data_IF_911523630225
#
_entry.id   IF_911523630225
#
_cell.length_a   1.000
_cell.length_b   1.000
_cell.length_c   1.000
_cell.angle_alpha   90.00
_cell.angle_beta   90.00
_cell.angle_gamma   90.00
#
_symmetry.space_group_name_H-M   'P 1'
#
loop_
_entity.id
_entity.type
_entity.pdbx_description
1 polymer ?
#
# COMPACT_ATOMS: atom_id res chain seq x y z
N UNK A 1 -26.28 -29.17 68.09
CA UNK A 1 -25.24 -29.92 67.65
C UNK A 1 -25.18 -30.45 65.98
N UNK A 2 -24.21 -29.93 65.43
CA UNK A 2 -23.31 -30.34 64.15
C UNK A 2 -24.42 -30.80 62.98
N UNK A 3 -24.35 -29.71 62.33
CA UNK A 3 -24.81 -29.14 60.79
C UNK A 3 -23.67 -29.30 59.73
N UNK A 4 -23.32 -30.26 59.04
CA UNK A 4 -22.17 -30.53 58.12
C UNK A 4 -21.93 -29.66 57.05
N UNK A 5 -21.06 -28.85 56.74
CA UNK A 5 -21.15 -27.81 55.29
C UNK A 5 -20.16 -28.82 54.81
N UNK A 6 -20.60 -28.85 53.76
CA UNK A 6 -19.89 -29.41 52.43
C UNK A 6 -20.25 -28.48 51.22
N UNK A 7 -19.08 -27.38 51.13
CA UNK A 7 -18.63 -26.57 50.16
C UNK A 7 -17.96 -27.39 48.97
N UNK A 8 -18.46 -27.32 47.88
CA UNK A 8 -18.63 -27.57 46.74
C UNK A 8 -17.80 -25.76 45.74
N UNK A 9 -16.97 -25.76 45.43
CA UNK A 9 -16.15 -24.18 44.46
C UNK A 9 -16.62 -24.81 42.63
N UNK A 10 -17.42 -23.89 42.72
CA UNK A 10 -17.88 -23.87 41.36
C UNK A 10 -17.05 -22.87 40.49
N UNK A 11 -15.97 -22.81 39.98
CA UNK A 11 -15.86 -21.85 38.99
C UNK A 11 -16.49 -21.33 37.89
N UNK A 12 -17.39 -20.81 37.79
CA UNK A 12 -18.07 -20.39 36.31
C UNK A 12 -16.99 -19.64 35.74
N UNK A 13 -16.24 -19.79 34.31
CA UNK A 13 -15.37 -18.90 33.71
C UNK A 13 -16.21 -18.47 32.43
N UNK A 14 -17.45 -17.89 32.25
CA UNK A 14 -17.55 -17.41 31.35
C UNK A 14 -17.07 -17.09 30.09
N UNK A 15 -16.47 -18.14 29.30
CA UNK A 15 -15.95 -18.29 27.85
C UNK A 15 -17.09 -17.82 26.99
N UNK A 16 -17.25 -16.38 26.90
CA UNK A 16 -18.63 -16.26 25.57
C UNK A 16 -17.76 -16.57 24.03
N UNK A 17 -17.96 -17.87 23.73
CA UNK A 17 -17.61 -18.46 22.21
C UNK A 17 -18.83 -17.61 21.14
N UNK A 18 -18.95 -16.31 20.86
CA UNK A 18 -19.52 -16.30 19.43
C UNK A 18 -19.03 -16.48 18.28
N UNK A 19 -19.74 -18.40 18.23
CA UNK A 19 -19.40 -18.69 16.72
C UNK A 19 -20.20 -18.02 15.46
N UNK A 20 -19.16 -17.24 15.02
CA UNK A 20 -19.43 -16.98 13.59
C UNK A 20 -19.48 -17.73 12.39
N UNK A 21 -20.37 -18.56 12.78
CA UNK A 21 -20.73 -19.38 11.35
C UNK A 21 -20.34 -18.76 9.59
N UNK A 22 -19.12 -19.46 9.22
CA UNK A 22 -18.04 -18.99 8.29
C UNK A 22 -18.99 -19.96 7.47
N UNK A 23 -20.55 -19.00 6.35
CA UNK A 23 -20.82 -19.69 4.89
C UNK A 23 -19.60 -19.73 4.32
N UNK A 24 -19.09 -20.77 4.39
CA UNK A 24 -18.95 -21.23 2.90
C UNK A 24 -19.57 -21.93 1.80
N UNK A 25 -20.06 -20.64 1.12
CA UNK A 25 -20.99 -21.04 -0.49
C UNK A 25 -19.60 -21.91 -0.99
N UNK A 26 -19.92 -22.96 -0.84
CA UNK A 26 -19.17 -23.51 -2.16
C UNK A 26 -19.95 -23.27 -3.92
N UNK A 27 -18.85 -22.21 -4.28
CA UNK A 27 -18.82 -21.79 -5.92
C UNK A 27 -17.17 -22.03 -6.35
N UNK A 28 -17.53 -23.37 -6.72
CA UNK A 28 -16.63 -24.08 -7.77
C UNK A 28 -16.82 -23.16 -9.03
N UNK A 29 -15.93 -22.18 -9.44
CA UNK A 29 -15.17 -21.66 -10.52
C UNK A 29 -14.01 -22.06 -10.95
N UNK A 30 -14.15 -23.08 -11.89
CA UNK A 30 -12.89 -23.81 -12.20
C UNK A 30 -12.95 -22.58 -14.08
N UNK A 31 -12.14 -21.90 -14.03
CA UNK A 31 -11.81 -21.30 -15.24
C UNK A 31 -10.59 -20.73 -15.71
N UNK A 32 -9.96 -21.19 -14.78
CA UNK A 32 -8.03 -20.71 -14.66
C UNK A 32 -7.63 -21.16 -15.78
N UNK A 33 -7.90 -21.89 -17.02
CA UNK A 33 -7.23 -22.36 -17.78
C UNK A 33 -7.33 -21.07 -19.77
N UNK A 34 -7.72 -20.39 -19.54
CA UNK A 34 -7.42 -19.38 -20.91
C UNK A 34 -6.42 -18.35 -20.76
N UNK A 35 -5.94 -18.09 -19.28
CA UNK A 35 -5.45 -17.49 -19.14
C UNK A 35 -3.88 -16.85 -19.08
N UNK A 36 -3.39 -18.40 -19.49
CA UNK A 36 -1.97 -18.66 -19.63
C UNK A 36 -1.17 -18.34 -20.98
N UNK A 37 -2.46 -18.41 -21.97
CA UNK A 37 -1.44 -18.42 -23.28
C UNK A 37 -1.61 -16.60 -23.69
N UNK A 38 -2.31 -15.73 -23.05
CA UNK A 38 -2.26 -14.44 -23.61
C UNK A 38 -1.32 -13.90 -22.89
N UNK A 39 -0.80 -14.55 -21.56
CA UNK A 39 0.22 -13.87 -20.52
C UNK A 39 1.67 -14.34 -21.25
N UNK A 40 2.09 -15.47 -22.20
CA UNK A 40 3.41 -15.81 -22.29
C UNK A 40 3.56 -14.71 -23.80
N UNK A 41 2.80 -13.97 -24.57
CA UNK A 41 2.57 -13.28 -26.07
C UNK A 41 2.73 -11.78 -25.16
N UNK A 42 2.45 -11.50 -23.96
CA UNK A 42 2.46 -10.33 -23.48
C UNK A 42 4.07 -10.11 -23.06
N UNK A 43 4.64 -11.34 -22.26
CA UNK A 43 6.23 -11.05 -22.04
C UNK A 43 6.77 -10.88 -23.13
N UNK A 44 6.76 -11.26 -24.43
CA UNK A 44 8.26 -11.10 -25.61
C UNK A 44 7.80 -9.82 -26.23
N UNK A 45 6.40 -8.96 -26.22
CA UNK A 45 6.13 -7.94 -26.88
C UNK A 45 6.78 -6.94 -25.86
N UNK A 46 7.00 -7.14 -24.82
CA UNK A 46 7.82 -6.00 -23.55
C UNK A 46 9.28 -6.52 -23.58
N UNK A 47 9.68 -7.41 -23.91
CA UNK A 47 11.50 -7.70 -24.04
C UNK A 47 11.73 -6.70 -25.16
N UNK A 48 11.10 -6.41 -26.53
CA UNK A 48 11.10 -5.77 -27.40
C UNK A 48 10.94 -4.23 -27.34
N UNK A 49 10.21 -3.94 -26.31
CA UNK A 49 10.19 -2.64 -25.64
C UNK A 49 11.05 -1.99 -24.78
N UNK A 50 11.25 -2.37 -23.95
CA UNK A 50 12.59 -1.91 -23.20
C UNK A 50 13.32 -1.20 -23.44
N UNK A 51 14.18 -1.38 -24.64
CA UNK A 51 15.77 -0.28 -24.84
C UNK A 51 14.54 0.98 -25.30
N UNK A 52 13.58 1.22 -25.96
CA UNK A 52 13.13 2.23 -26.34
C UNK A 52 12.19 3.00 -24.81
N UNK A 53 11.80 1.88 -24.11
CA UNK A 53 11.49 2.83 -22.85
C UNK A 53 13.06 3.93 -22.05
N UNK A 54 13.73 2.72 -21.54
CA UNK A 54 15.16 3.54 -21.65
C UNK A 54 15.65 4.97 -22.33
N UNK A 55 15.63 4.73 -23.53
CA UNK A 55 15.97 5.34 -24.45
C UNK A 55 15.14 6.83 -24.66
N UNK A 56 13.91 6.60 -24.04
CA UNK A 56 12.40 7.64 -24.21
C UNK A 56 12.50 8.01 -22.70
N UNK A 57 12.79 7.46 -21.69
CA UNK A 57 13.08 8.32 -20.62
C UNK A 57 14.55 8.75 -20.25
N UNK A 58 15.46 8.60 -21.02
CA UNK A 58 16.22 9.50 -21.11
C UNK A 58 16.34 11.03 -21.73
N UNK A 59 15.23 10.58 -23.10
CA UNK A 59 15.23 12.11 -24.08
C UNK A 59 13.89 13.00 -23.90
N UNK A 60 13.04 12.49 -22.95
CA UNK A 60 11.90 13.03 -22.16
C UNK A 60 12.00 14.19 -20.90
N UNK A 61 12.84 15.03 -21.22
CA UNK A 61 13.27 16.05 -20.44
C UNK A 61 11.54 16.66 -19.85
N UNK A 62 11.68 17.39 -18.71
CA UNK A 62 10.62 17.85 -18.02
C UNK A 62 9.58 18.90 -18.91
N UNK A 63 10.35 19.57 -19.68
CA UNK A 63 9.93 20.35 -20.25
C UNK A 63 8.85 19.59 -21.79
N UNK A 64 9.91 18.48 -21.96
CA UNK A 64 9.51 17.49 -23.22
C UNK A 64 8.38 16.93 -22.88
N UNK A 65 7.75 16.69 -21.02
CA UNK A 65 6.55 16.31 -20.84
C UNK A 65 5.37 16.25 -21.74
N UNK A 66 4.79 17.89 -21.83
CA UNK A 66 4.31 18.54 -22.62
C UNK A 66 3.63 17.93 -24.08
N UNK A 67 5.15 17.97 -24.75
CA UNK A 67 5.16 17.67 -26.41
C UNK A 67 4.88 16.06 -26.53
N UNK A 68 5.01 15.33 -25.80
CA UNK A 68 4.74 13.98 -25.70
C UNK A 68 3.67 13.52 -24.78
N UNK A 69 2.76 14.00 -24.34
CA UNK A 69 1.39 13.68 -23.62
C UNK A 69 0.79 13.44 -24.71
N UNK A 70 0.29 14.14 -25.45
CA UNK A 70 -0.64 14.84 -26.51
C UNK A 70 -1.41 13.46 -27.10
N UNK A 71 0.33 12.71 -27.77
CA UNK A 71 0.84 11.88 -28.37
C UNK A 71 0.50 10.43 -27.46
N UNK A 72 0.89 10.34 -26.22
CA UNK A 72 0.38 9.05 -26.13
C UNK A 72 -1.43 9.06 -25.28
N UNK A 73 -1.76 10.15 -25.09
CA UNK A 73 -3.14 10.12 -25.05
C UNK A 73 -4.41 10.06 -26.44
N UNK A 74 -3.53 10.56 -27.65
CA UNK A 74 -3.97 9.71 -28.88
C UNK A 74 -3.88 7.99 -28.22
N UNK A 75 -2.93 7.24 -28.37
CA UNK A 75 -2.69 6.05 -28.44
C UNK A 75 -3.48 5.56 -27.39
N UNK A 76 -3.66 5.76 -26.00
CA UNK A 76 -4.23 5.30 -25.09
C UNK A 76 -6.15 5.81 -25.72
N UNK A 77 -6.48 6.43 -26.24
CA UNK A 77 -7.55 6.99 -26.62
C UNK A 77 -8.08 6.05 -27.80
N UNK A 78 -6.86 5.29 -28.65
CA UNK A 78 -6.78 4.32 -29.51
C UNK A 78 -7.38 2.95 -29.07
N UNK A 79 -6.80 2.58 -28.05
CA UNK A 79 -7.10 1.70 -27.10
C UNK A 79 -8.35 1.46 -26.33
N UNK A 80 -9.35 2.27 -26.27
CA UNK A 80 -10.32 3.01 -25.75
C UNK A 80 -11.00 2.35 -26.52
N UNK A 81 -11.31 2.78 -27.65
CA UNK A 81 -12.10 2.36 -28.75
C UNK A 81 -12.03 0.95 -30.03
N UNK A 82 -11.25 -0.09 -29.08
CA UNK A 82 -10.56 -1.20 -29.96
C UNK A 82 -10.79 -2.38 -28.67
N UNK A 83 -11.11 -3.57 -29.62
CA UNK A 83 -11.59 -4.98 -28.87
C UNK A 83 -10.38 -5.46 -27.68
N UNK A 84 -8.91 -4.69 -28.00
CA UNK A 84 -8.07 -4.95 -27.20
C UNK A 84 -8.17 -4.29 -25.19
N UNK A 85 -9.21 -3.53 -25.50
CA UNK A 85 -9.37 -2.19 -24.03
C UNK A 85 -9.79 -3.20 -22.63
N UNK A 86 -10.35 -4.83 -22.94
CA UNK A 86 -10.65 -5.62 -21.91
C UNK A 86 -9.67 -6.36 -21.23
N UNK A 87 -9.59 -6.81 -20.15
CA UNK A 87 -8.67 -7.67 -19.80
C UNK A 87 -9.84 -8.39 -18.65
N UNK A 88 -9.49 -10.08 -17.98
CA UNK A 88 -10.08 -10.61 -17.20
C UNK A 88 -9.52 -10.54 -15.52
N UNK A 89 -9.86 -9.87 -14.79
CA UNK A 89 -9.29 -9.27 -13.54
C UNK A 89 -10.33 -9.69 -12.56
N UNK A 90 -9.92 -10.64 -11.93
CA UNK A 90 -10.49 -11.27 -10.85
C UNK A 90 -11.84 -11.89 -10.86
N UNK A 91 -12.65 -12.30 -12.41
CA UNK A 91 -13.75 -12.62 -12.60
C UNK A 91 -13.97 -11.01 -12.70
N UNK A 92 -13.62 -9.93 -13.05
CA UNK A 92 -14.57 -8.95 -13.70
C UNK A 92 -13.50 -8.29 -15.15
N UNK A 93 -14.61 -7.47 -15.66
CA UNK A 93 -13.47 -7.57 -16.85
C UNK A 93 -13.42 -5.69 -16.45
N UNK A 94 -11.84 -5.60 -16.65
CA UNK A 94 -11.19 -4.32 -16.66
C UNK A 94 -10.66 -3.08 -17.48
N UNK A 95 -11.06 -2.32 -17.93
CA UNK A 95 -10.93 -1.30 -18.69
C UNK A 95 -9.36 -0.64 -18.80
N UNK A 96 -8.55 -1.27 -19.78
CA UNK A 96 -7.27 -1.22 -20.11
C UNK A 96 -6.52 0.44 -20.15
N UNK A 97 -7.66 1.19 -20.73
CA UNK A 97 -7.54 2.31 -20.61
C UNK A 97 -7.55 3.24 -19.62
N UNK A 98 -8.19 3.01 -18.52
CA UNK A 98 -8.56 3.61 -17.62
C UNK A 98 -7.22 2.96 -16.48
N UNK A 99 -5.90 2.19 -16.54
CA UNK A 99 -5.14 1.98 -16.17
C UNK A 99 -4.31 2.74 -16.80
N UNK A 100 -3.93 2.87 -17.80
CA UNK A 100 -3.34 3.50 -18.85
C UNK A 100 -3.58 4.89 -18.32
N UNK A 101 -4.44 5.56 -18.31
CA UNK A 101 -4.90 7.42 -17.61
C UNK A 101 -4.72 7.66 -16.68
N UNK A 102 -3.88 6.66 -15.64
CA UNK A 102 -3.15 6.62 -14.03
C UNK A 102 -1.73 7.42 -14.60
N UNK A 103 -1.22 7.82 -15.81
CA UNK A 103 -0.56 8.44 -16.03
C UNK A 103 -0.55 9.86 -15.36
N UNK A 104 -1.49 10.86 -15.26
CA UNK A 104 -1.63 11.98 -14.55
C UNK A 104 -1.11 11.76 -12.59
N UNK A 105 -1.36 10.36 -12.41
CA UNK A 105 -1.17 10.18 -10.84
C UNK A 105 0.09 9.89 -10.56
N UNK A 106 0.97 9.67 -11.59
CA UNK A 106 2.63 9.17 -11.11
C UNK A 106 3.32 10.15 -10.45
N UNK A 107 3.50 9.77 -9.73
CA UNK A 107 4.37 10.75 -8.64
C UNK A 107 5.69 11.05 -9.37
N UNK A 108 5.78 12.45 -9.33
CA UNK A 108 6.76 13.29 -9.95
C UNK A 108 6.99 13.47 -11.38
N UNK A 109 8.17 14.25 -11.63
CA UNK A 109 8.59 14.23 -13.12
C UNK A 109 9.01 12.77 -13.72
N UNK A 110 9.54 11.89 -12.83
CA UNK A 110 10.03 10.87 -13.52
C UNK A 110 9.45 10.02 -13.31
N UNK A 111 8.34 9.75 -12.52
CA UNK A 111 7.11 8.89 -12.71
C UNK A 111 6.55 8.95 -13.90
N UNK A 112 6.24 10.40 -14.37
CA UNK A 112 5.41 10.71 -15.57
C UNK A 112 6.44 10.37 -16.70
N UNK A 113 7.63 10.68 -16.67
CA UNK A 113 8.13 10.60 -17.90
C UNK A 113 8.84 8.58 -18.19
N UNK A 114 8.46 7.90 -16.99
CA UNK A 114 8.62 6.36 -17.33
C UNK A 114 7.31 5.53 -17.70
N UNK A 115 5.92 6.33 -17.30
CA UNK A 115 4.74 5.70 -17.60
C UNK A 115 4.72 6.57 -19.15
N UNK A 116 5.01 7.61 -19.68
CA UNK A 116 4.75 7.91 -20.99
C UNK A 116 5.93 7.56 -22.28
N UNK A 117 7.29 6.92 -21.43
CA UNK A 117 8.08 6.44 -22.23
C UNK A 117 7.34 5.02 -22.80
N UNK A 118 6.69 4.50 -21.56
CA UNK A 118 6.03 2.70 -21.40
C UNK A 118 5.08 2.91 -23.10
N UNK A 119 4.31 3.77 -23.10
CA UNK A 119 2.96 4.04 -23.75
C UNK A 119 3.94 4.37 -25.09
N UNK A 120 4.29 5.57 -25.54
CA UNK A 120 4.88 6.08 -26.72
C UNK A 120 5.89 4.90 -27.42
N UNK A 121 6.35 4.02 -25.92
CA UNK A 121 7.14 2.72 -26.75
C UNK A 121 6.47 1.85 -27.50
N UNK A 122 4.98 1.78 -27.00
CA UNK A 122 4.14 0.83 -28.06
C UNK A 122 3.91 1.49 -29.66
N UNK A 123 4.01 2.36 -30.01
CA UNK A 123 3.84 2.47 -31.16
C UNK A 123 4.72 1.87 -31.99
N UNK A 124 4.72 0.82 -32.86
CA UNK A 124 5.27 0.15 -33.63
C UNK A 124 5.99 1.10 -34.64
N UNK A 125 6.97 0.84 -34.45
CA UNK A 125 8.66 1.10 -35.40
C UNK A 125 8.62 0.35 -36.74
N UNK A 126 7.68 -1.19 -36.94
CA UNK A 126 8.16 -1.91 -37.74
C UNK A 126 8.10 -1.22 -39.42
N UNK A 127 9.36 -1.54 -39.93
CA UNK A 127 8.93 -1.34 -41.15
C UNK A 127 8.86 -2.41 -42.45
N UNK A 128 7.95 -2.12 -43.18
CA UNK A 128 7.39 -2.71 -44.20
C UNK A 128 5.76 -3.14 -43.48
N UNK A 129 5.22 -3.10 -42.26
CA UNK A 129 4.09 -3.11 -42.26
C UNK A 129 2.77 -1.44 -42.63
N UNK A 130 1.39 -2.36 -43.14
CA UNK A 130 0.61 -1.49 -43.66
C UNK A 130 0.45 -0.80 -41.93
N UNK A 131 -0.71 0.53 -42.01
CA UNK A 131 -1.17 1.24 -40.92
C UNK A 131 -1.46 0.59 -40.51
N UNK A 132 -2.65 -0.32 -40.71
CA UNK A 132 -3.43 -0.95 -40.12
C UNK A 132 -2.65 -2.02 -39.01
N UNK A 133 -1.77 -2.68 -39.95
CA UNK A 133 -1.22 -3.67 -39.09
C UNK A 133 -0.19 -2.90 -37.76
N UNK A 134 0.76 -2.06 -37.74
CA UNK A 134 1.31 -1.30 -37.78
C UNK A 134 0.05 -0.59 -36.25
N UNK A 135 -1.21 -0.15 -36.46
CA UNK A 135 -2.14 0.16 -35.07
C UNK A 135 -2.30 -0.97 -34.61
N UNK A 136 -2.55 -2.25 -35.19
CA UNK A 136 -3.21 -3.59 -34.51
C UNK A 136 -1.65 -4.03 -33.25
N UNK A 137 -0.80 -3.67 -33.69
CA UNK A 137 0.73 -4.15 -33.12
C UNK A 137 0.70 -3.33 -31.78
N UNK A 138 0.79 -2.05 -32.20
CA UNK A 138 0.73 -0.99 -31.33
C UNK A 138 -0.46 -1.06 -30.11
N UNK A 139 -1.76 -1.61 -30.57
CA UNK A 139 -2.96 -1.57 -29.29
C UNK A 139 -2.63 -3.43 -28.76
N UNK A 140 -1.96 -4.48 -29.22
CA UNK A 140 -1.06 -5.16 -28.63
C UNK A 140 0.15 -5.32 -27.68
N UNK A 141 0.60 -4.24 -27.88
CA UNK A 141 1.41 -3.37 -27.38
C UNK A 141 1.31 -2.79 -25.75
N UNK A 142 0.30 -2.22 -25.93
CA UNK A 142 -0.31 -1.54 -25.04
C UNK A 142 -1.10 -2.22 -24.08
N UNK A 143 -1.79 -3.01 -24.64
CA UNK A 143 -2.64 -3.83 -24.17
C UNK A 143 -1.66 -4.87 -22.86
N UNK A 144 -0.38 -5.52 -23.75
CA UNK A 144 0.78 -5.98 -22.68
C UNK A 144 1.30 -5.07 -21.75
N UNK A 145 1.41 -3.17 -21.78
CA UNK A 145 1.70 -2.55 -20.57
C UNK A 145 0.44 -2.67 -19.40
N UNK A 146 -0.78 -2.53 -20.33
CA UNK A 146 -1.61 -2.39 -18.98
C UNK A 146 -1.99 -3.52 -18.21
N UNK A 147 -1.72 -4.38 -18.97
CA UNK A 147 -1.84 -5.85 -17.89
C UNK A 147 -1.09 -6.29 -17.42
N UNK A 148 0.53 -6.11 -17.82
CA UNK A 148 1.22 -5.95 -16.40
C UNK A 148 1.26 -4.92 -15.53
N UNK A 149 1.02 -4.03 -15.69
CA UNK A 149 0.82 -3.27 -14.79
C UNK A 149 -0.66 -3.31 -13.59
N UNK A 150 -1.29 -3.94 -13.99
CA UNK A 150 -2.52 -4.63 -13.43
C UNK A 150 -1.85 -5.78 -12.35
N UNK A 151 -1.46 -6.51 -13.16
CA UNK A 151 -1.11 -7.61 -12.46
C UNK A 151 -0.13 -7.45 -11.81
N UNK A 152 0.54 -6.80 -11.62
CA UNK A 152 1.60 -6.56 -10.58
C UNK A 152 1.93 -5.41 -9.73
N UNK A 153 1.23 -4.08 -9.79
CA UNK A 153 0.93 -3.21 -9.30
C UNK A 153 -0.50 -3.44 -8.43
N UNK A 154 -1.87 -3.44 -9.38
CA UNK A 154 -2.84 -3.40 -8.78
C UNK A 154 -2.94 -4.80 -7.74
N UNK A 155 -3.14 -5.53 -8.60
CA UNK A 155 -3.49 -7.33 -8.08
C UNK A 155 -2.85 -7.23 -6.97
N UNK A 156 -1.57 -6.54 -6.10
CA UNK A 156 -1.19 -6.47 -4.69
C UNK A 156 -2.10 -5.85 -4.05
N UNK A 157 -2.16 -4.71 -4.33
CA UNK A 157 -3.26 -3.66 -3.32
C UNK A 157 -4.91 -4.53 -3.60
N UNK A 158 -5.47 -5.62 -4.09
CA UNK A 158 -6.40 -5.55 -4.39
C UNK A 158 -7.00 -7.25 -3.68
N UNK A 159 -5.82 -8.42 -4.35
CA UNK A 159 -6.09 -9.27 -3.67
C UNK A 159 -5.82 -9.65 -1.86
N UNK A 160 -6.85 -10.43 -1.13
CA UNK A 160 -6.77 -10.31 0.06
C UNK A 160 -5.45 -10.86 0.25
N UNK A 161 -5.27 -11.36 1.62
CA UNK A 161 -4.06 -12.36 2.56
C UNK A 161 -3.42 -13.85 2.04
N UNK A 162 -2.48 -13.62 1.36
CA UNK A 162 -1.97 -14.80 0.30
C UNK A 162 -2.11 -14.37 -0.97
N UNK A 163 -2.33 -13.59 -1.35
CA UNK A 163 -2.62 -12.98 -2.72
C UNK A 163 -1.38 -13.24 -3.51
N UNK A 164 -0.01 -12.97 -3.26
CA UNK A 164 0.91 -13.69 -4.48
C UNK A 164 1.00 -15.15 -4.69
N UNK A 165 0.68 -15.45 -4.08
CA UNK A 165 0.28 -17.45 -4.11
C UNK A 165 -0.46 -17.25 -5.23
N UNK A 166 -1.71 -16.64 -5.09
CA UNK A 166 -2.52 -17.11 -6.03
C UNK A 166 -2.50 -16.08 -7.48
N UNK A 167 -1.37 -15.01 -7.94
CA UNK A 167 -1.25 -14.32 -8.96
C UNK A 167 -1.34 -14.99 -9.85
N UNK A 168 -2.04 -14.74 -11.22
CA UNK A 168 -2.74 -15.27 -11.98
C UNK A 168 -1.15 -15.77 -13.45
N UNK A 169 -0.60 -14.66 -12.75
CA UNK A 169 0.58 -14.91 -13.47
C UNK A 169 1.95 -15.01 -12.68
N UNK A 170 2.37 -16.60 -13.01
CA UNK A 170 3.51 -17.21 -12.52
C UNK A 170 4.81 -16.68 -13.11
N UNK A 171 4.65 -16.56 -13.93
CA UNK A 171 6.01 -15.70 -14.57
C UNK A 171 6.20 -14.23 -14.91
N UNK A 172 6.24 -13.51 -14.51
CA UNK A 172 6.89 -11.79 -13.90
C UNK A 172 7.49 -11.92 -15.30
N UNK A 173 7.18 -10.48 -15.90
CA UNK A 173 7.92 -9.96 -17.19
C UNK A 173 9.00 -9.52 -16.26
N UNK A 174 10.46 -9.61 -17.03
CA UNK A 174 11.51 -9.12 -16.05
C UNK A 174 11.46 -7.86 -16.80
N UNK A 175 10.78 -7.39 -17.69
CA UNK A 175 11.22 -6.45 -18.49
C UNK A 175 9.67 -5.49 -17.79
N UNK A 176 9.31 -5.23 -17.29
CA UNK A 176 8.45 -4.27 -16.73
C UNK A 176 9.00 -2.87 -16.78
N UNK A 177 10.70 -2.88 -16.63
CA UNK A 177 10.99 -2.74 -15.67
C UNK A 177 12.73 -2.65 -16.06
N UNK A 178 13.01 -1.30 -16.65
CA UNK A 178 14.82 -1.90 -17.04
C UNK A 178 15.71 -1.85 -16.63
N UNK A 179 15.19 -1.68 -15.03
CA UNK A 179 16.27 -2.02 -13.47
C UNK A 179 15.95 -3.23 -13.33
N UNK A 180 14.99 -3.82 -13.30
CA UNK A 180 14.66 -5.41 -12.96
C UNK A 180 15.99 -6.19 -12.06
N UNK A 181 16.59 -6.22 -12.65
CA UNK A 181 17.97 -7.00 -12.11
C UNK A 181 18.66 -6.48 -11.60
N UNK A 182 18.85 -5.29 -11.35
CA UNK A 182 19.47 -4.15 -10.30
C UNK A 182 18.52 -3.91 -8.90
N UNK A 183 16.88 -3.93 -9.44
CA UNK A 183 16.14 -4.39 -7.59
C UNK A 183 15.59 -5.78 -7.51
N UNK A 184 16.17 -6.48 -8.70
CA UNK A 184 16.16 -8.42 -8.11
C UNK A 184 17.43 -8.51 -7.38
N UNK A 185 18.45 -7.53 -7.75
CA UNK A 185 19.40 -7.52 -6.96
C UNK A 185 19.62 -6.98 -5.26
N UNK A 186 18.69 -6.35 -5.71
CA UNK A 186 18.51 -5.16 -4.18
C UNK A 186 17.72 -6.03 -2.84
N UNK A 187 16.65 -6.87 -3.89
CA UNK A 187 15.80 -8.06 -3.31
C UNK A 187 15.94 -8.98 -3.23
N UNK A 188 17.11 -9.12 -2.27
CA UNK A 188 17.99 -10.85 -2.31
C UNK A 188 17.11 -11.47 -1.29
N UNK A 189 16.72 -11.11 -0.50
CA UNK A 189 16.03 -11.72 0.71
C UNK A 189 14.31 -10.93 0.92
N UNK A 190 13.54 -12.09 1.14
CA UNK A 190 11.87 -11.72 1.12
C UNK A 190 11.94 -11.44 2.57
N UNK A 191 10.40 -10.69 3.11
CA UNK A 191 10.46 -10.68 4.39
C UNK A 191 10.52 -11.55 5.39
N UNK A 192 10.65 -11.93 6.73
CA UNK A 192 10.15 -12.88 7.30
C UNK A 192 8.65 -13.06 7.64
N UNK A 193 7.67 -13.99 7.23
CA UNK A 193 6.10 -13.83 8.01
C UNK A 193 6.12 -12.81 9.48
N UNK A 194 6.84 -13.43 10.13
CA UNK A 194 6.23 -12.09 11.04
C UNK A 194 6.43 -11.27 11.54
N UNK A 195 5.32 -10.67 11.78
CA UNK A 195 5.10 -8.82 11.38
C UNK A 195 5.87 -8.31 12.85
N UNK A 196 7.21 -7.13 12.45
CA UNK A 196 7.78 -6.35 13.67
C UNK A 196 7.35 -4.77 14.09
N UNK A 197 6.56 -4.52 13.04
CA UNK A 197 5.71 -3.13 12.94
C UNK A 197 5.16 -3.07 14.41
N UNK A 198 5.59 -2.54 15.02
CA UNK A 198 5.09 -1.85 16.72
C UNK A 198 3.68 -1.60 16.60
N UNK A 199 2.61 -2.14 16.40
CA UNK A 199 1.58 -1.55 16.35
C UNK A 199 1.35 0.08 17.44
N UNK A 200 1.71 -0.45 18.59
CA UNK A 200 1.67 0.70 19.49
C UNK A 200 2.36 1.94 19.28
N UNK A 201 3.57 1.42 18.53
CA UNK A 201 4.16 2.61 18.03
C UNK A 201 3.71 3.52 16.78
N UNK A 202 2.57 2.85 15.79
CA UNK A 202 1.55 3.47 14.80
C UNK A 202 0.84 4.45 15.45
N UNK A 203 -0.33 3.53 16.83
CA UNK A 203 -1.29 4.04 17.55
C UNK A 203 -0.46 5.48 18.31
N UNK A 204 0.76 5.34 18.55
CA UNK A 204 0.78 6.37 19.87
C UNK A 204 1.67 7.70 18.66
N UNK A 205 2.15 7.24 17.25
CA UNK A 205 2.16 8.68 16.41
C UNK A 205 1.14 9.35 16.20
N UNK A 206 -0.14 8.47 16.08
CA UNK A 206 -1.63 8.80 15.25
C UNK A 206 -2.30 9.37 16.65
N UNK A 207 -1.53 9.13 17.51
CA UNK A 207 -2.61 9.80 19.19
C UNK A 207 -3.71 8.76 19.65
N UNK A 208 -3.79 7.70 19.13
CA UNK A 208 -4.88 6.41 19.44
C UNK A 208 -6.14 7.03 18.55
N UNK A 209 -6.06 7.77 17.72
CA UNK A 209 -7.31 8.14 16.75
C UNK A 209 -6.87 7.16 15.43
N UNK A 210 -8.16 7.03 15.06
CA UNK A 210 -8.47 6.62 13.32
C UNK A 210 -8.15 7.97 12.31
N UNK A 211 -7.04 8.11 11.79
CA UNK A 211 -6.55 9.31 11.43
C UNK A 211 -7.46 9.52 10.28
N UNK A 212 -8.57 8.76 9.78
CA UNK A 212 -9.50 9.20 8.34
C UNK A 212 -11.12 9.73 9.23
N UNK A 213 -11.31 9.15 10.09
CA UNK A 213 -12.65 9.23 10.98
C UNK A 213 -12.29 10.31 12.41
N UNK A 214 -11.34 10.19 12.66
CA UNK A 214 -10.68 11.11 13.89
C UNK A 214 -11.46 10.50 15.19
N UNK A 215 -12.11 9.23 15.46
CA UNK A 215 -12.84 8.41 16.22
C UNK A 215 -11.41 7.86 17.06
N UNK A 216 -11.85 7.63 18.68
CA UNK A 216 -10.68 7.81 19.46
C UNK A 216 -10.66 5.99 19.50
N UNK A 217 -9.31 5.49 20.09
CA UNK A 217 -9.00 4.31 20.71
C UNK A 217 -10.20 3.95 21.99
N UNK A 218 -10.99 3.22 21.32
CA UNK A 218 -11.33 2.61 23.13
C UNK A 218 -10.59 2.51 24.56
N UNK A 219 -9.60 2.16 24.08
CA UNK A 219 -8.41 1.59 25.32
C UNK A 219 -8.20 2.79 25.65
N UNK A 220 -7.87 3.98 24.83
CA UNK A 220 -6.81 5.05 25.52
C UNK A 220 -8.01 6.42 25.30
N UNK A 221 -8.98 6.16 25.86
CA UNK A 221 -10.27 7.08 26.37
C UNK A 221 -9.42 8.25 27.39
N UNK A 222 -9.19 9.09 26.23
CA UNK A 222 -9.21 10.43 27.27
C UNK A 222 -10.39 10.60 27.76
N UNK A 223 -10.74 12.20 28.93
CA UNK A 223 -11.60 12.84 29.46
C UNK A 223 -12.13 13.39 28.31
N UNK A 224 -12.19 13.30 26.75
CA UNK A 224 -12.77 13.58 25.91
C UNK A 224 -14.23 12.94 25.32
N UNK A 225 -15.15 13.57 25.54
CA UNK A 225 -16.46 13.28 24.87
C UNK A 225 -16.87 13.22 24.07
N UNK A 226 -15.83 11.93 22.98
CA UNK A 226 -15.43 12.22 21.15
C UNK A 226 -16.02 10.32 21.11
N UNK A 227 -16.72 10.58 19.90
CA UNK A 227 -16.75 8.72 19.47
C UNK A 227 -15.22 7.60 20.02
N UNK A 228 -15.56 6.67 20.52
CA UNK A 228 -14.73 5.86 20.51
C UNK A 228 -14.86 4.49 19.87
N UNK A 229 -13.84 4.06 19.42
CA UNK A 229 -13.91 2.42 18.41
C UNK A 229 -12.66 1.64 18.68
N UNK A 230 -12.19 0.46 18.17
CA UNK A 230 -11.27 -0.69 18.52
C UNK A 230 -10.97 0.20 17.21
N UNK A 231 -9.10 0.19 17.23
CA UNK A 231 -8.48 0.67 16.09
C UNK A 231 -7.13 -0.11 15.94
N UNK A 232 -6.78 0.07 14.84
CA UNK A 232 -5.76 -1.19 14.33
C UNK A 232 -4.55 -0.35 13.64
N UNK A 233 -3.70 -0.76 13.50
CA UNK A 233 -2.38 -0.47 12.68
C UNK A 233 -2.68 -1.17 10.95
N UNK A 234 -2.99 -0.48 10.11
CA UNK A 234 -2.94 -1.17 8.67
C UNK A 234 -1.69 -0.23 8.17
N UNK A 235 -1.04 -1.28 7.13
CA UNK A 235 -0.01 -0.87 6.52
C UNK A 235 -0.63 0.06 4.95
N UNK A 236 0.01 0.80 4.88
CA UNK A 236 0.26 1.70 3.24
C UNK A 236 0.53 0.66 2.55
N UNK A 237 1.84 0.32 2.47
CA UNK A 237 2.10 -0.90 1.71
C UNK A 237 1.98 -2.13 2.35
N UNK A 238 0.89 -2.94 1.67
CA UNK A 238 1.45 -4.49 2.43
C UNK A 238 2.72 -5.04 2.54
N UNK A 239 2.73 -5.85 3.64
CA UNK A 239 4.08 -6.64 3.83
C UNK A 239 3.78 -7.74 3.13
N UNK A 240 2.95 -8.26 2.56
CA UNK A 240 2.87 -9.29 1.71
C UNK A 240 3.66 -9.16 0.76
N UNK A 241 3.29 -7.45 -0.18
CA UNK A 241 4.51 -7.67 -1.07
C UNK A 241 5.47 -8.17 -1.15
N UNK A 242 6.51 -8.06 0.07
CA UNK A 242 7.52 -7.94 0.38
C UNK A 242 8.35 -9.20 1.03
N UNK A 243 6.91 -10.28 0.90
CA UNK A 243 6.86 -11.60 1.80
C UNK A 243 6.75 -12.79 0.79
N UNK A 244 8.36 -12.92 0.06
CA UNK A 244 8.89 -13.84 -0.40
C UNK A 244 9.72 -15.13 -0.19
N UNK A 245 9.61 -15.75 -1.08
CA UNK A 245 11.06 -16.94 -0.95
C UNK A 245 12.13 -16.74 -2.21
N UNK A 246 13.22 -16.53 -1.71
CA UNK A 246 14.16 -16.10 -3.17
C UNK A 246 14.13 -17.56 -4.28
N UNK A 247 14.34 -17.03 -5.36
CA UNK A 247 14.30 -17.92 -6.42
C UNK A 247 13.16 -18.68 -6.48
N UNK A 248 12.02 -18.37 -6.12
CA UNK A 248 10.87 -18.34 -6.96
C UNK A 248 10.06 -17.62 -7.71
N UNK A 249 8.84 -17.97 -8.36
CA UNK A 249 7.82 -16.75 -8.75
C UNK A 249 7.67 -15.50 -8.82
N UNK A 250 7.37 -16.16 -6.88
CA UNK A 250 7.56 -15.00 -6.42
C UNK A 250 7.96 -13.75 -6.06
N UNK A 251 9.14 -14.38 -5.90
CA UNK A 251 10.22 -13.61 -5.64
C UNK A 251 10.70 -12.64 -6.99
N UNK A 252 10.46 -13.44 -8.27
CA UNK A 252 10.34 -12.29 -9.37
C UNK A 252 9.33 -11.31 -9.75
N UNK A 253 8.04 -11.67 -9.32
CA UNK A 253 7.09 -10.80 -8.48
C UNK A 253 7.03 -9.39 -8.51
N UNK A 254 7.47 -10.01 -6.80
CA UNK A 254 7.67 -9.15 -6.09
C UNK A 254 8.74 -7.81 -6.78
N UNK A 255 9.77 -8.12 -7.27
CA UNK A 255 11.26 -7.78 -7.79
C UNK A 255 10.28 -6.71 -8.76
N UNK A 256 9.28 -7.79 -9.84
CA UNK A 256 8.68 -6.77 -10.83
C UNK A 256 7.70 -5.53 -10.33
N UNK A 257 7.39 -5.76 -9.47
CA UNK A 257 6.18 -4.78 -8.58
C UNK A 257 7.27 -3.68 -7.99
N UNK A 258 8.23 -4.04 -7.52
CA UNK A 258 9.18 -2.90 -6.46
C UNK A 258 9.82 -2.01 -7.95
N UNK A 259 10.19 -2.95 -9.09
CA UNK A 259 10.91 -1.72 -9.97
C UNK A 259 9.72 -1.24 -10.81
N UNK A 260 8.72 -1.40 -10.80
CA UNK A 260 7.25 -0.27 -11.53
C UNK A 260 7.02 0.48 -10.17
N UNK A 261 7.07 0.14 -9.11
CA UNK A 261 6.80 0.58 -8.24
C UNK A 261 7.67 2.19 -8.16
N UNK A 262 9.11 1.91 -7.79
CA UNK A 262 10.09 2.37 -7.87
C UNK A 262 10.35 3.26 -9.26
N UNK A 263 9.57 3.02 -10.31
CA UNK A 263 9.57 4.20 -11.56
C UNK A 263 8.23 5.02 -11.23
N UNK A 264 7.33 4.36 -11.02
CA UNK A 264 6.23 5.03 -10.70
C UNK A 264 5.85 6.06 -10.25
N UNK A 265 6.66 5.56 -8.37
CA UNK A 265 6.55 6.40 -7.51
C UNK A 265 7.67 7.37 -7.11
N UNK A 266 8.55 7.00 -7.37
CA UNK A 266 10.02 7.33 -7.20
C UNK A 266 10.53 7.11 -6.21
N UNK A 267 10.61 5.63 -5.87
CA UNK A 267 11.14 5.33 -4.94
C UNK A 267 12.56 5.02 -4.52
N UNK A 268 12.90 5.32 -4.15
CA UNK A 268 14.77 5.38 -3.41
C UNK A 268 15.08 4.00 -3.48
N UNK A 269 16.01 3.85 -3.99
CA UNK A 269 16.94 2.30 -4.58
C UNK A 269 17.45 2.03 -2.97
N UNK A 270 17.74 2.54 -1.90
CA UNK A 270 17.73 2.18 -0.70
C UNK A 270 16.73 1.88 0.23
N UNK A 271 15.52 2.49 -0.58
CA UNK A 271 14.15 1.74 0.47
C UNK A 271 14.15 0.40 -0.12
N UNK A 272 13.94 -0.03 -1.17
CA UNK A 272 14.28 -1.55 -1.82
C UNK A 272 15.00 -2.04 -1.40
N UNK A 273 16.75 -2.03 -0.91
CA UNK A 273 17.39 -2.52 -0.55
C UNK A 273 17.45 -3.01 0.73
N UNK A 274 16.67 -2.05 1.73
CA UNK A 274 16.19 -1.25 2.87
C UNK A 274 14.72 -2.33 3.62
N UNK A 275 13.94 -3.51 2.94
CA UNK A 275 12.89 -3.25 2.69
C UNK A 275 11.95 -3.69 4.01
N UNK A 276 13.32 -4.36 4.84
CA UNK A 276 12.96 -4.48 5.94
C UNK A 276 12.33 -3.78 6.81
N UNK A 277 13.56 -2.91 6.47
CA UNK A 277 13.59 -1.37 8.09
C UNK A 277 12.32 -0.61 7.83
N UNK A 278 11.66 -0.67 6.07
CA UNK A 278 11.18 0.73 5.68
C UNK A 278 9.69 -0.19 5.76
N UNK A 279 9.44 -1.59 5.03
CA UNK A 279 8.18 -1.89 5.37
C UNK A 279 7.24 -2.58 6.47
N UNK A 280 8.49 -2.60 7.83
CA UNK A 280 7.52 -2.37 9.46
C UNK A 280 7.60 -0.80 9.59
N UNK A 281 8.19 -0.07 9.18
CA UNK A 281 8.54 1.53 9.59
C UNK A 281 7.26 2.03 10.44
N UNK A 282 7.18 2.67 11.35
CA UNK A 282 6.01 3.49 11.75
C UNK A 282 5.33 4.17 10.35
N UNK A 283 6.57 5.12 9.67
CA UNK A 283 5.77 5.61 8.56
C UNK A 283 5.12 5.08 8.01
N UNK A 284 4.84 3.53 7.45
CA UNK A 284 4.22 2.66 6.90
C UNK A 284 3.04 1.96 7.42
N UNK A 285 2.66 2.54 8.21
CA UNK A 285 1.42 2.48 9.04
C UNK A 285 0.39 3.57 9.32
N UNK A 286 -0.75 3.07 9.40
CA UNK A 286 -1.78 4.31 9.70
C UNK A 286 -2.54 3.29 10.84
N UNK A 287 -3.10 4.40 11.61
CA UNK A 287 -4.11 3.86 12.87
C UNK A 287 -5.78 4.30 11.69
N UNK A 288 -6.23 3.16 12.01
CA UNK A 288 -7.47 3.15 11.32
C UNK A 288 -8.65 2.59 12.50
N UNK A 289 -9.80 2.95 12.47
CA UNK A 289 -10.68 1.80 13.45
C UNK A 289 -11.65 0.83 12.58
N UNK A 290 -12.22 -0.15 12.96
CA UNK A 290 -12.70 -1.44 11.91
C UNK A 290 -13.45 -0.93 10.53
N UNK A 291 -14.25 -0.09 10.37
CA UNK A 291 -14.76 0.31 9.48
C UNK A 291 -13.78 0.69 8.03
N UNK A 292 -13.44 1.83 8.69
CA UNK A 292 -12.02 2.55 7.58
C UNK A 292 -10.75 2.04 6.91
N UNK A 293 -10.80 0.70 8.04
CA UNK A 293 -9.76 -0.52 7.74
C UNK A 293 -10.08 -1.50 6.65
N UNK A 294 -11.28 -1.85 7.05
CA UNK A 294 -12.23 -2.85 5.91
C UNK A 294 -12.05 -1.91 4.98
N UNK A 295 -12.64 -1.02 4.61
CA UNK A 295 -12.88 -0.03 3.49
C UNK A 295 -11.38 0.36 2.67
N UNK A 296 -10.44 0.84 3.21
CA UNK A 296 -8.93 0.34 3.14
C UNK A 296 -9.07 -0.71 2.68
N UNK A 297 -9.04 -1.93 2.81
CA UNK A 297 -8.56 -3.19 2.49
C UNK A 297 -9.28 -3.21 1.27
N UNK A 298 -10.31 -3.63 1.30
CA UNK A 298 -10.64 -2.90 0.01
C UNK A 298 -10.77 -2.14 -1.16
N UNK A 299 -10.05 -1.11 -0.71
CA UNK A 299 -9.03 -0.36 -1.86
C UNK A 299 -10.49 0.49 -2.06
N UNK A 300 -11.66 0.73 -1.16
CA UNK A 300 -13.07 1.60 -1.33
C UNK A 300 -12.79 3.15 -1.51
N UNK A 301 -11.47 3.40 -1.09
CA UNK A 301 -10.61 4.63 -1.02
C UNK A 301 -9.22 4.48 -0.89
N UNK A 302 -8.88 5.56 -1.19
CA UNK A 302 -7.16 6.21 -1.03
C UNK A 302 -7.22 7.35 -0.55
N UNK A 303 -5.81 8.11 -0.39
CA UNK A 303 -5.16 9.11 -0.08
C UNK A 303 -4.82 9.79 -1.10
N UNK A 304 -5.02 10.90 -1.53
CA UNK A 304 -4.36 11.99 -2.57
C UNK A 304 -4.05 12.95 -1.97
N UNK A 305 -1.98 12.59 -2.32
CA UNK A 305 -1.45 14.04 -1.45
C UNK A 305 -2.07 15.38 -2.29
N UNK A 306 -1.64 16.43 -1.35
CA UNK A 306 -2.12 17.96 -1.93
C UNK A 306 -1.04 18.46 -1.71
N UNK A 307 -0.69 20.18 -1.95
CA UNK A 307 0.55 20.55 -2.18
C UNK A 307 1.02 21.15 -0.99
N UNK A 308 0.31 20.48 0.30
CA UNK A 308 0.97 20.76 1.71
C UNK A 308 1.24 19.37 2.25
N UNK A 309 2.78 19.37 2.47
CA UNK A 309 3.03 18.19 3.35
C UNK A 309 2.73 17.61 4.12
N UNK A 310 2.53 16.22 4.45
CA UNK A 310 1.16 15.53 4.74
C UNK A 310 -0.20 15.50 5.40
N UNK A 311 -0.09 16.32 4.18
CA UNK A 311 -1.93 16.88 4.11
C UNK A 311 -2.47 16.00 2.83
N UNK A 312 -3.36 15.21 2.88
CA UNK A 312 -4.35 14.16 1.76
C UNK A 312 -5.64 14.48 2.07
N UNK A 313 -6.04 14.37 0.40
CA UNK A 313 -7.53 14.00 0.39
C UNK A 313 -7.98 12.72 0.35
N UNK A 314 -9.24 12.59 0.74
CA UNK A 314 -9.72 11.21 0.38
C UNK A 314 -10.65 11.17 -0.55
N UNK A 315 -9.74 10.36 -1.61
CA UNK A 315 -10.84 10.28 -2.52
C UNK A 315 -11.45 8.84 -2.54
N UNK A 316 -12.65 8.76 -3.09
CA UNK A 316 -13.67 7.45 -3.13
C UNK A 316 -13.81 7.30 -3.75
N UNK A 317 -13.90 5.74 -4.32
CA UNK A 317 -14.68 5.37 -5.14
C UNK A 317 -16.11 4.17 -5.35
N UNK A 318 -16.59 4.40 -4.05
CA UNK A 318 -17.85 4.03 -3.61
C UNK A 318 -18.59 4.90 -3.05
N UNK A 319 -19.73 5.50 -3.12
CA UNK A 319 -20.67 6.44 -2.64
C UNK A 319 -21.10 5.74 -1.15
N UNK A 320 -21.10 4.27 -0.98
CA UNK A 320 -21.65 3.94 -0.02
C UNK A 320 -20.24 4.18 1.19
N UNK A 321 -18.90 3.60 0.90
CA UNK A 321 -17.86 4.67 1.40
C UNK A 321 -17.98 5.88 1.84
N UNK A 322 -17.99 6.40 1.29
CA UNK A 322 -18.51 8.06 1.01
C UNK A 322 -19.11 8.58 2.04
N UNK A 323 -20.23 8.37 1.84
CA UNK A 323 -20.96 8.54 3.26
C UNK A 323 -20.87 7.72 4.25
N UNK A 324 -20.15 6.94 4.14
CA UNK A 324 -20.00 6.38 5.69
C UNK A 324 -18.98 6.57 6.32
N UNK A 325 -17.80 7.51 5.36
CA UNK A 325 -16.85 7.80 6.14
C UNK A 325 -16.98 8.98 6.30
N UNK A 326 -17.83 10.13 5.68
CA UNK A 326 -18.33 11.25 5.89
C UNK A 326 -19.05 11.55 7.61
N UNK A 327 -20.47 10.28 7.58
CA UNK A 327 -20.84 10.18 8.75
C UNK A 327 -20.21 10.40 10.16
N UNK A 328 -19.30 9.14 10.14
CA UNK A 328 -18.13 9.32 10.83
C UNK A 328 -17.53 10.33 11.47
N UNK A 329 -17.03 11.12 10.22
CA UNK A 329 -16.32 12.33 10.29
C UNK A 329 -17.28 13.60 11.23
N UNK A 330 -18.41 13.69 10.95
CA UNK A 330 -19.34 14.39 11.19
C UNK A 330 -19.57 14.13 12.60
N UNK A 331 -19.56 12.93 13.53
CA UNK A 331 -19.62 12.71 14.39
C UNK A 331 -18.44 13.24 15.75
N UNK A 332 -17.47 13.62 14.91
CA UNK A 332 -16.28 14.82 15.85
C UNK A 332 -16.04 15.82 15.32
N UNK A 333 -16.73 16.31 14.50
CA UNK A 333 -16.85 17.27 13.96
C UNK A 333 -16.05 17.90 12.68
N UNK A 334 -15.25 16.93 12.55
CA UNK A 334 -14.13 16.85 11.04
C UNK A 334 -15.13 17.35 9.76
N UNK A 335 -15.04 18.47 9.02
CA UNK A 335 -15.51 18.33 8.09
C UNK A 335 -15.48 17.48 7.22
N UNK A 336 -16.85 17.19 6.47
CA UNK A 336 -17.15 15.81 5.24
C UNK A 336 -15.92 15.34 4.17
N UNK A 337 -15.21 17.03 3.67
CA UNK A 337 -14.16 17.32 2.82
C UNK A 337 -12.59 17.64 3.21
N UNK A 338 -12.62 17.83 4.68
CA UNK A 338 -11.19 18.32 5.25
C UNK A 338 -10.22 17.79 5.05
N UNK A 339 -9.15 17.88 4.85
CA UNK A 339 -7.71 17.33 4.31
C UNK A 339 -7.48 16.09 5.36
N UNK A 340 -6.87 14.73 5.53
CA UNK A 340 -6.61 14.69 6.51
C UNK A 340 -4.85 14.90 6.89
N UNK A 341 -4.32 15.16 8.04
CA UNK A 341 -3.18 15.72 8.19
C UNK A 341 -2.81 14.69 9.03
N UNK A 342 -1.37 13.97 8.83
CA UNK A 342 -0.59 13.59 9.51
C UNK A 342 0.20 14.05 10.41
N UNK A 343 0.24 13.77 11.55
CA UNK A 343 0.91 14.71 12.69
C UNK A 343 1.27 13.61 13.57
N UNK A 344 3.03 13.50 14.07
CA UNK A 344 3.14 12.91 15.46
C UNK A 344 2.89 13.67 16.40
N UNK A 345 1.87 12.86 16.66
CA UNK A 345 1.37 12.71 18.58
C UNK A 345 2.06 11.91 19.54
N UNK A 346 3.27 11.23 19.30
CA UNK A 346 4.16 10.68 19.80
C UNK A 346 4.27 11.28 22.00
N UNK A 347 4.73 12.47 21.47
CA UNK A 347 5.41 13.14 22.84
C UNK A 347 3.90 13.70 23.94
N UNK A 348 3.12 14.31 23.17
CA UNK A 348 1.42 14.11 23.97
C UNK A 348 1.23 12.90 24.68
N UNK A 349 2.04 11.81 24.70
CA UNK A 349 1.83 10.64 25.55
C UNK A 349 2.99 9.82 26.72
N UNK A 350 4.36 10.89 26.29
CA UNK A 350 5.51 10.46 27.03
C UNK A 350 5.45 11.60 28.80
N UNK A 351 4.48 12.20 28.54
CA UNK A 351 4.34 13.14 29.78
C UNK A 351 3.57 12.52 31.10
N UNK A 352 2.86 11.60 30.75
CA UNK A 352 2.01 11.05 31.72
C UNK A 352 2.47 10.24 32.24
N UNK A 353 3.94 8.91 31.23
CA UNK A 353 4.49 8.53 31.82
C UNK A 353 5.44 8.73 33.10
N UNK A 354 5.82 9.78 32.94
CA UNK A 354 7.02 10.52 33.87
C UNK A 354 6.29 11.40 35.06
N UNK A 355 5.18 11.53 35.27
CA UNK A 355 4.46 12.22 36.46
C UNK A 355 3.38 11.22 36.91
N UNK A 356 3.28 10.07 36.59
CA UNK A 356 2.91 8.75 37.67
C UNK A 356 4.13 7.50 37.91
N UNK A 357 5.57 8.22 37.07
CA UNK A 357 6.49 7.97 37.92
C UNK A 357 6.84 8.74 39.29
N UNK A 358 6.80 10.11 39.09
CA UNK A 358 7.28 10.88 39.86
C UNK A 358 5.82 10.68 41.16
N UNK A 359 4.83 10.06 41.01
CA UNK A 359 3.82 10.07 42.13
C UNK A 359 3.80 9.03 42.73
N UNK A 360 4.67 8.18 41.87
CA UNK A 360 4.86 7.19 42.36
C UNK A 360 5.71 6.87 43.71
N UNK A 361 7.09 7.52 42.87
CA UNK A 361 7.99 7.63 43.63
C UNK A 361 7.67 8.67 44.83
N UNK A 362 7.01 9.51 44.45
CA UNK A 362 6.51 10.67 46.20
C UNK A 362 6.38 9.77 47.50
N UNK A 363 5.81 8.51 47.25
CA UNK A 363 5.67 7.80 48.34
C UNK A 363 6.89 7.63 49.08
N UNK A 364 7.32 8.02 50.09
CA UNK A 364 8.45 7.57 50.57
C UNK A 364 8.43 6.56 51.53
N UNK A 365 9.26 5.44 51.51
CA UNK A 365 9.80 5.04 52.84
C UNK A 365 11.14 5.21 52.69
N UNK A 366 11.34 5.74 54.28
CA UNK A 366 12.64 5.90 55.20
C UNK A 366 14.25 5.95 54.22
N UNK A 367 14.73 6.36 53.72
CA UNK A 367 16.11 7.03 53.58
C UNK A 367 17.33 5.38 53.85
N UNK A 368 18.13 5.37 52.78
CA UNK A 368 19.22 5.10 53.11
C UNK A 368 20.14 5.49 51.54
N UNK A 369 21.05 6.08 52.32
CA UNK A 369 22.26 7.19 51.35
C UNK A 369 22.98 6.13 50.86
N UNK A 370 23.60 5.85 48.95
CA UNK A 370 24.39 5.82 49.00
C UNK A 370 24.48 6.13 47.46
N UNK A 371 25.66 7.29 47.30
CA UNK A 371 26.63 7.79 45.59
C UNK A 371 27.01 6.89 45.11
N UNK A 372 26.75 7.43 43.81
CA UNK A 372 27.11 7.00 42.44
C UNK A 372 26.83 7.57 41.38
N UNK A 373 27.84 8.18 40.45
CA UNK A 373 28.05 8.89 39.90
C UNK A 373 28.28 8.16 38.51
N UNK A 374 27.34 8.17 37.24
CA UNK A 374 26.83 7.61 36.18
C UNK A 374 26.84 8.74 34.93
N UNK A 375 27.53 8.31 33.65
CA UNK A 375 27.75 9.55 32.47
C UNK A 375 26.65 9.50 32.06
N UNK A 376 26.64 10.76 31.33
CA UNK A 376 25.83 11.22 30.55
C UNK A 376 26.33 11.18 28.92
N UNK A 377 25.36 10.30 28.42
CA UNK A 377 25.54 10.25 27.09
C UNK A 377 24.66 10.52 26.15
N UNK A 378 25.14 11.71 24.91
CA UNK A 378 24.36 12.29 24.41
C UNK A 378 23.15 11.92 23.14
N UNK A 379 22.51 11.29 23.13
CA UNK A 379 21.96 11.24 21.79
C UNK A 379 21.42 12.44 20.85
N UNK A 380 22.30 11.69 19.68
CA UNK A 380 21.96 12.75 18.30
C UNK A 380 20.88 12.47 17.45
N UNK A 381 20.42 13.64 17.48
CA UNK A 381 19.26 13.36 16.66
C UNK A 381 19.05 12.74 15.26
N UNK A 382 19.25 12.17 14.76
CA UNK A 382 19.07 11.38 13.45
C UNK A 382 18.09 11.54 12.67
N UNK A 383 18.56 12.54 11.76
CA UNK A 383 17.11 13.50 10.83
C UNK A 383 16.10 12.24 9.82
N UNK A 384 15.27 11.70 11.08
CA UNK A 384 14.64 10.54 10.29
C UNK A 384 13.17 11.17 8.99
N UNK A 385 13.58 12.13 8.45
CA UNK A 385 12.18 12.87 7.87
C UNK A 385 11.83 11.38 6.49
N UNK A 386 11.49 10.89 6.77
CA UNK A 386 10.50 9.73 5.61
C UNK A 386 9.56 10.33 5.35
N UNK A 387 9.55 10.62 4.21
CA UNK A 387 8.51 11.47 3.62
C UNK A 387 7.18 10.12 3.09
N UNK A 388 5.95 10.64 3.54
CA UNK A 388 4.88 9.59 3.76
C UNK A 388 4.59 10.09 2.17
N UNK A 389 4.83 11.00 1.43
CA UNK A 389 4.90 11.43 -0.08
C UNK A 389 4.58 10.27 -1.33
N UNK A 390 5.64 9.46 -0.37
CA UNK A 390 6.34 8.08 -1.74
C UNK A 390 5.06 7.21 -1.82
N UNK A 391 4.20 7.19 -0.31
CA UNK A 391 3.93 5.90 -0.66
C UNK A 391 1.96 6.01 -0.61
N UNK A 392 1.94 7.00 -0.12
CA UNK A 392 -0.02 7.11 0.34
C UNK A 392 -0.38 7.59 -0.69
#
# INVERSE_FOLDING_TARGET
MAESQQVHHRNDSIESNATIKSIQSAGSVSSTLSTASTASVSLGVYEELKPDIERLQRTVTEKGLERYLPKAELLVSSLSSSDFNETDFCGSKLKLDGVLKGIEHAVGVDGKKYVLAAILSCESQAQGLTDDEKRLDSMKRLKAVAETWTFYVLFIFKAGPGSHRKQPYRTPSVVVTPTLDTTAASLQKGLKPSRTMSRDDVLRRDGYQCVITGWLDKEHLHDRDLPAAPVEASHILRRAVATFKDGTDASRAAALTFDILRHFTGLGEKVIQNLEDHADHVANGLTLNLIAHAEWDAYAFCLKATDVEHEYKIHYFSDVTKKTIRTMRGNVQIAPDEPVRFKDRSDEFQQKKRKKLNDEDGAQPSSSTRSGSGPQGSATESDSRFKCEAWA
#
